data_IF_676535712003
#
_entry.id   IF_676535712003
#
_cell.length_a   1.000
_cell.length_b   1.000
_cell.length_c   1.000
_cell.angle_alpha   90.00
_cell.angle_beta   90.00
_cell.angle_gamma   90.00
#
_symmetry.space_group_name_H-M   'P 1'
#
loop_
_entity.id
_entity.type
_entity.pdbx_description
1 polymer ?
#
# COMPACT_ATOMS: atom_id res chain seq x y z
N UNK A 1 33.65 -57.74 -2.07
CA UNK A 1 33.94 -56.84 -1.31
C UNK A 1 33.23 -55.79 -1.23
N UNK A 2 32.24 -55.36 -0.57
CA UNK A 2 31.39 -54.02 -0.58
C UNK A 2 32.32 -53.03 -0.97
N UNK A 3 32.42 -51.69 -1.99
CA UNK A 3 32.71 -50.45 -1.94
C UNK A 3 31.73 -50.18 -1.32
N UNK A 4 32.42 -49.31 -0.10
CA UNK A 4 31.86 -48.15 0.66
C UNK A 4 32.18 -47.29 0.44
N UNK A 5 30.73 -46.73 -0.26
CA UNK A 5 30.68 -45.45 -1.02
C UNK A 5 30.83 -44.60 -0.11
N UNK A 6 31.91 -43.41 -0.40
CA UNK A 6 32.15 -42.54 0.58
C UNK A 6 30.78 -41.54 0.84
N UNK A 7 29.69 -42.15 1.14
CA UNK A 7 28.61 -41.37 1.81
C UNK A 7 28.82 -39.75 2.53
N UNK A 8 29.77 -39.59 3.29
CA UNK A 8 30.14 -37.77 3.63
C UNK A 8 30.22 -36.97 2.50
N UNK A 9 31.68 -37.36 1.76
CA UNK A 9 31.85 -36.78 0.55
C UNK A 9 30.31 -36.29 -0.60
N UNK A 10 29.68 -37.58 -0.88
CA UNK A 10 28.52 -36.97 -1.37
C UNK A 10 27.53 -36.27 -0.90
N UNK A 11 27.41 -36.35 0.41
CA UNK A 11 26.81 -35.36 0.97
C UNK A 11 26.95 -33.66 1.06
N UNK A 12 28.34 -33.84 1.46
CA UNK A 12 28.59 -32.15 1.09
C UNK A 12 29.26 -31.78 -0.25
N UNK A 13 28.59 -32.72 -1.22
CA UNK A 13 28.95 -31.94 -2.57
C UNK A 13 27.15 -31.63 -3.05
N UNK A 14 26.10 -32.38 -2.34
CA UNK A 14 24.85 -32.14 -2.74
C UNK A 14 24.15 -31.42 -1.92
N UNK A 15 24.56 -31.15 -1.00
CA UNK A 15 24.65 -29.55 0.31
C UNK A 15 25.15 -28.15 -0.67
N UNK A 16 26.16 -28.45 -1.04
CA UNK A 16 26.66 -27.06 -1.96
C UNK A 16 25.99 -27.12 -3.14
N UNK A 17 25.43 -28.24 -3.60
CA UNK A 17 24.65 -27.96 -5.09
C UNK A 17 23.32 -27.36 -4.24
N UNK A 18 22.53 -27.99 -3.59
CA UNK A 18 21.40 -27.64 -2.95
C UNK A 18 21.56 -25.91 -2.64
N UNK A 19 22.64 -25.65 -1.97
CA UNK A 19 22.30 -24.31 -0.93
C UNK A 19 23.06 -23.26 -2.57
N UNK A 20 23.47 -23.26 -3.55
CA UNK A 20 23.78 -22.85 -4.68
C UNK A 20 22.65 -22.98 -5.31
N UNK A 21 22.23 -23.47 -5.36
CA UNK A 21 19.94 -23.81 -6.16
C UNK A 21 19.47 -22.66 -5.23
N UNK A 22 19.44 -22.92 -4.03
CA UNK A 22 18.03 -22.46 -2.81
C UNK A 22 18.98 -20.50 -3.19
N UNK A 23 20.20 -20.13 -3.32
CA UNK A 23 20.97 -19.04 -2.96
C UNK A 23 20.30 -18.29 -4.17
N UNK A 24 19.88 -18.80 -5.75
CA UNK A 24 20.02 -18.66 -6.94
C UNK A 24 18.19 -18.41 -7.23
N UNK A 25 17.98 -18.85 -6.39
CA UNK A 25 16.30 -19.03 -6.08
C UNK A 25 15.87 -17.64 -5.88
N UNK A 26 16.53 -17.37 -3.79
CA UNK A 26 16.50 -16.16 -3.34
C UNK A 26 16.94 -15.23 -4.29
N UNK A 27 18.02 -14.84 -5.00
CA UNK A 27 18.36 -13.68 -5.62
C UNK A 27 17.22 -13.31 -6.56
N UNK A 28 16.06 -14.29 -6.99
CA UNK A 28 15.35 -14.28 -8.26
C UNK A 28 14.21 -13.65 -7.71
N UNK A 29 14.08 -14.43 -6.33
CA UNK A 29 12.21 -14.10 -5.81
C UNK A 29 12.71 -12.85 -4.42
N UNK A 30 13.42 -12.32 -4.19
CA UNK A 30 13.70 -11.35 -3.24
C UNK A 30 13.01 -10.34 -4.20
N UNK A 31 13.63 -9.93 -4.86
CA UNK A 31 13.38 -8.70 -5.85
C UNK A 31 11.73 -8.51 -6.44
N UNK A 32 11.24 -9.78 -7.00
CA UNK A 32 9.89 -10.04 -7.26
C UNK A 32 9.40 -9.47 -6.10
N UNK A 33 9.32 -10.10 -5.04
CA UNK A 33 8.89 -10.11 -3.64
C UNK A 33 8.45 -8.61 -3.16
N UNK A 34 9.86 -7.86 -2.69
CA UNK A 34 10.29 -6.41 -2.81
C UNK A 34 9.19 -5.28 -3.71
N UNK A 35 9.07 -5.78 -4.93
CA UNK A 35 8.08 -5.08 -5.61
C UNK A 35 7.12 -5.41 -5.48
N UNK A 36 6.55 -6.47 -5.05
CA UNK A 36 4.90 -6.86 -4.29
C UNK A 36 4.63 -6.19 -3.28
N UNK A 37 5.25 -5.93 -2.28
CA UNK A 37 5.39 -4.86 -1.19
C UNK A 37 5.05 -3.59 -1.30
N UNK A 38 5.98 -3.28 -2.49
CA UNK A 38 5.59 -1.32 -2.35
C UNK A 38 4.60 -1.41 -3.61
N UNK A 39 4.01 -2.31 -4.54
CA UNK A 39 2.77 -1.79 -4.74
C UNK A 39 1.46 -2.03 -3.49
N UNK A 40 1.99 -3.15 -2.80
CA UNK A 40 0.70 -3.10 -1.73
C UNK A 40 0.79 -1.77 -0.72
N UNK A 41 2.10 -0.88 -0.59
CA UNK A 41 2.06 -0.06 0.15
C UNK A 41 1.39 0.98 -0.43
N UNK A 42 1.33 1.06 -2.06
CA UNK A 42 0.91 2.45 -3.06
C UNK A 42 -0.84 2.00 -3.03
N UNK A 43 -0.88 0.23 -3.00
CA UNK A 43 -2.19 0.63 -2.73
C UNK A 43 -3.11 0.86 -1.55
N UNK A 44 -2.10 0.75 -0.37
CA UNK A 44 -2.73 0.61 0.62
C UNK A 44 -3.03 2.24 0.72
N UNK A 45 -2.08 2.93 0.56
CA UNK A 45 -1.95 4.19 0.03
C UNK A 45 -3.22 5.34 -0.28
N UNK A 46 -3.66 4.23 -1.73
CA UNK A 46 -4.26 5.18 -2.50
C UNK A 46 -5.92 4.07 -1.89
N UNK A 47 -6.23 3.43 -0.97
CA UNK A 47 -6.95 2.92 0.04
C UNK A 47 -7.64 4.34 0.75
N UNK A 48 -6.52 4.60 1.64
CA UNK A 48 -6.55 5.07 2.93
C UNK A 48 -6.85 6.54 2.36
N UNK A 49 -6.44 7.09 0.87
CA UNK A 49 -6.92 8.39 0.68
C UNK A 49 -8.59 8.00 0.41
N UNK A 50 -8.84 7.26 -0.27
CA UNK A 50 -10.23 6.87 -0.77
C UNK A 50 -11.22 6.96 0.64
N UNK A 51 -11.01 6.57 1.56
CA UNK A 51 -11.42 6.35 2.91
C UNK A 51 -11.66 7.79 3.47
N UNK A 52 -10.33 8.75 2.95
CA UNK A 52 -10.42 9.71 4.10
C UNK A 52 -11.51 10.65 2.67
N UNK A 53 -11.36 10.38 2.15
CA UNK A 53 -12.47 11.24 0.91
C UNK A 53 -14.10 10.85 1.39
N UNK A 54 -14.49 9.72 1.86
CA UNK A 54 -15.59 9.30 2.14
C UNK A 54 -16.09 10.01 3.33
N UNK A 55 -14.84 9.59 4.10
CA UNK A 55 -15.33 10.26 5.93
C UNK A 55 -15.41 11.83 5.74
N UNK A 56 -14.54 12.71 4.88
CA UNK A 56 -15.09 14.14 4.59
C UNK A 56 -15.98 13.99 4.19
N UNK A 57 -16.64 13.33 3.00
CA UNK A 57 -18.01 13.41 2.80
C UNK A 57 -19.16 12.84 3.59
N UNK A 58 -19.02 12.46 4.37
CA UNK A 58 -20.18 11.34 5.60
C UNK A 58 -19.96 12.96 6.55
N UNK A 59 -18.93 13.37 6.84
CA UNK A 59 -18.78 14.44 7.99
C UNK A 59 -18.94 16.00 7.03
N UNK A 60 -18.84 16.02 6.06
CA UNK A 60 -19.85 17.33 5.38
C UNK A 60 -21.55 17.20 5.16
N UNK A 61 -21.68 16.09 4.82
CA UNK A 61 -23.30 15.96 4.90
C UNK A 61 -23.78 16.26 6.21
N UNK A 62 -22.89 15.78 7.41
CA UNK A 62 -23.96 15.87 8.99
C UNK A 62 -23.54 17.29 9.55
N UNK A 63 -22.64 18.14 8.86
CA UNK A 63 -22.59 19.97 8.81
C UNK A 63 -21.44 20.42 10.40
N UNK A 64 -20.30 19.07 10.35
CA UNK A 64 -19.65 19.43 11.60
C UNK A 64 -18.62 19.70 11.49
N UNK A 65 -18.17 21.03 10.91
CA UNK A 65 -17.20 21.55 10.53
C UNK A 65 -15.95 21.34 11.47
N UNK A 66 -15.72 21.49 12.77
CA UNK A 66 -15.14 21.28 13.46
C UNK A 66 -13.85 19.72 13.54
N UNK A 67 -14.87 18.92 12.80
CA UNK A 67 -14.26 17.25 12.73
C UNK A 67 -14.19 17.36 11.45
N UNK A 68 -13.97 18.31 10.37
CA UNK A 68 -13.11 18.04 9.48
C UNK A 68 -12.02 18.58 9.16
N UNK A 69 -11.30 19.37 9.67
CA UNK A 69 -10.37 20.41 9.71
C UNK A 69 -9.56 19.33 10.54
N UNK A 70 -9.98 18.64 11.94
CA UNK A 70 -9.31 17.61 12.83
C UNK A 70 -8.81 16.68 11.79
N UNK A 71 -9.82 16.03 10.86
CA UNK A 71 -9.27 14.43 10.07
C UNK A 71 -8.70 14.88 9.42
N UNK A 72 -8.45 16.09 8.61
CA UNK A 72 -7.70 16.19 7.18
C UNK A 72 -6.34 16.57 8.21
N UNK A 73 -6.16 17.14 9.40
CA UNK A 73 -4.71 17.36 10.15
C UNK A 73 -4.18 15.72 10.70
N UNK A 74 -4.98 15.39 10.94
CA UNK A 74 -4.60 14.20 11.97
C UNK A 74 -4.11 13.11 10.49
N UNK A 75 -4.73 13.23 9.24
CA UNK A 75 -4.16 12.12 8.06
C UNK A 75 -2.86 13.31 7.53
N UNK A 76 -2.73 14.13 7.26
CA UNK A 76 -1.50 15.00 7.05
C UNK A 76 -0.28 14.77 7.35
N UNK A 77 -0.76 14.93 8.89
CA UNK A 77 0.55 14.11 9.84
C UNK A 77 1.03 12.89 9.69
N UNK A 78 0.15 11.82 9.45
CA UNK A 78 0.54 10.17 9.38
C UNK A 78 1.08 10.04 8.00
N UNK A 79 0.50 10.62 7.20
CA UNK A 79 1.05 10.48 5.65
C UNK A 79 2.07 11.56 4.99
N UNK A 80 2.33 12.64 5.93
CA UNK A 80 3.04 13.73 5.74
C UNK A 80 2.70 14.42 4.09
N UNK A 81 1.53 14.33 3.89
CA UNK A 81 0.75 14.48 2.30
C UNK A 81 -0.24 15.25 3.07
N UNK A 82 0.13 16.76 2.02
CA UNK A 82 -0.73 18.03 2.45
C UNK A 82 -2.13 17.46 1.87
N UNK A 83 -3.18 18.31 2.01
CA UNK A 83 -4.51 17.81 1.75
C UNK A 83 -5.42 19.03 1.42
N UNK A 84 -5.98 19.29 0.42
CA UNK A 84 -6.82 20.34 0.57
C UNK A 84 -8.17 19.73 0.23
N UNK A 85 -9.34 20.01 1.02
CA UNK A 85 -10.60 19.59 0.61
C UNK A 85 -11.54 21.21 0.13
N UNK A 86 -12.66 21.07 -0.67
CA UNK A 86 -13.75 21.51 -1.23
C UNK A 86 -14.66 21.06 -1.04
N UNK A 87 -16.18 21.93 -0.51
CA UNK A 87 -17.15 20.81 -0.71
C UNK A 87 -18.29 22.62 -0.69
N UNK A 88 -18.76 22.31 -2.34
CA UNK A 88 -19.94 23.56 -2.41
C UNK A 88 -20.85 22.70 -3.32
N UNK A 89 -21.97 23.18 -2.81
CA UNK A 89 -23.79 22.75 -3.44
C UNK A 89 -23.70 21.49 -3.94
N UNK A 90 -22.91 20.19 -3.29
CA UNK A 90 -23.44 18.56 -3.14
C UNK A 90 -22.31 18.28 -4.70
N UNK A 91 -20.91 19.20 -4.63
CA UNK A 91 -19.89 18.75 -5.21
C UNK A 91 -18.74 18.60 -4.23
N UNK A 92 -18.07 17.18 -3.81
CA UNK A 92 -17.01 17.08 -3.54
C UNK A 92 -15.70 17.21 -3.86
N UNK A 93 -14.87 17.64 -3.44
CA UNK A 93 -13.44 17.15 -4.20
C UNK A 93 -11.96 17.71 -3.02
N UNK A 94 -11.61 16.83 -3.79
CA UNK A 94 -10.38 16.63 -2.68
C UNK A 94 -8.81 16.12 -3.71
N UNK A 95 -7.82 17.19 -2.87
CA UNK A 95 -6.63 17.46 -4.13
C UNK A 95 -5.36 16.73 -2.64
N UNK A 96 -4.98 15.97 -3.06
CA UNK A 96 -3.58 15.48 -2.43
C UNK A 96 -2.17 15.82 -3.49
N UNK A 97 -1.51 16.75 -2.49
CA UNK A 97 -0.03 17.05 -3.15
C UNK A 97 0.72 15.95 -3.86
N UNK A 98 0.60 14.23 -3.68
CA UNK A 98 0.97 13.51 -4.10
C UNK A 98 0.87 13.54 -6.10
N UNK A 99 -0.69 14.04 -6.00
CA UNK A 99 -0.98 14.67 -7.26
C UNK A 99 -2.19 13.29 -7.95
N UNK A 100 -2.71 12.89 -6.85
CA UNK A 100 -4.12 12.16 -6.85
C UNK A 100 -5.10 13.33 -6.14
N UNK A 101 -6.48 13.15 -7.57
CA UNK A 101 -7.56 14.09 -7.23
C UNK A 101 -8.74 13.48 -7.45
N UNK A 102 -9.47 13.41 -6.60
CA UNK A 102 -11.09 12.34 -6.70
C UNK A 102 -12.11 14.01 -6.35
N UNK A 103 -13.05 13.61 -7.21
CA UNK A 103 -14.48 14.46 -7.12
C UNK A 103 -15.59 13.60 -7.72
N UNK A 104 -16.68 13.98 -6.50
CA UNK A 104 -17.86 13.38 -6.59
C UNK A 104 -19.00 14.66 -6.90
N UNK A 105 -19.48 14.60 -7.52
CA UNK A 105 -20.88 15.08 -7.50
C UNK A 105 -22.53 14.24 -7.29
N UNK A 106 -22.88 14.72 -5.76
CA UNK A 106 -24.06 13.98 -5.46
C UNK A 106 -25.26 14.36 -6.29
N UNK A 107 -25.61 13.24 -6.92
CA UNK A 107 -26.96 13.52 -7.61
C UNK A 107 -28.00 13.03 -6.62
N UNK A 108 -29.01 14.24 -6.38
CA UNK A 108 -29.81 14.14 -5.99
C UNK A 108 -30.87 13.50 -6.59
N UNK A 109 -31.24 12.07 -6.32
CA UNK A 109 -31.58 11.06 -6.99
C UNK A 109 -33.23 11.51 -6.46
N UNK A 110 -34.13 11.90 -6.57
CA UNK A 110 -35.50 12.49 -6.23
C UNK A 110 -35.82 11.47 -6.56
#
# INVERSE_FOLDING_TARGET
MWYKQNNQGFALVESMVAFIIFSLMLMLYLPAYHRELQRLEELKLVANQWQLFDDLIQMSQQQTSLDLDTRIEAYTLLYEEGVTWQANNGFYQIVFDGGNQYEVQLLNLQ
#
